data_IF_818218532542
#
_entry.id   IF_818218532542
#
_cell.length_a   1.000
_cell.length_b   1.000
_cell.length_c   1.000
_cell.angle_alpha   90.00
_cell.angle_beta   90.00
_cell.angle_gamma   90.00
#
_symmetry.space_group_name_H-M   'P 1'
#
loop_
_entity.id
_entity.type
_entity.pdbx_description
1 polymer ?
#
# COMPACT_ATOMS: atom_id res chain seq x y z
N UNK A 1 64.01 97.06 -156.46
CA UNK A 1 62.29 97.52 -156.08
C UNK A 1 61.57 96.12 -155.87
N UNK A 2 61.27 95.92 -154.96
CA UNK A 2 60.59 94.66 -154.77
C UNK A 2 59.61 94.29 -155.73
N UNK A 3 59.36 92.67 -156.36
CA UNK A 3 57.88 92.74 -156.95
C UNK A 3 56.69 92.39 -156.00
N UNK A 4 55.48 93.27 -156.30
CA UNK A 4 54.68 93.31 -155.13
C UNK A 4 54.03 91.91 -154.87
N UNK A 5 54.11 91.00 -155.17
CA UNK A 5 53.50 89.44 -154.52
C UNK A 5 54.29 89.28 -153.54
N UNK A 6 55.93 89.68 -153.95
CA UNK A 6 57.05 89.37 -152.89
C UNK A 6 56.70 89.89 -151.57
N UNK A 7 55.60 90.85 -151.42
CA UNK A 7 55.45 91.67 -150.31
C UNK A 7 53.74 91.48 -149.66
N UNK A 8 53.23 90.92 -150.98
CA UNK A 8 51.96 90.16 -150.44
C UNK A 8 51.77 88.77 -149.48
N UNK A 9 52.93 88.04 -150.21
CA UNK A 9 53.20 86.48 -149.48
C UNK A 9 54.06 86.61 -148.22
N UNK A 10 54.73 88.19 -147.47
CA UNK A 10 55.53 87.91 -146.89
C UNK A 10 54.18 88.41 -145.58
N UNK A 11 53.23 89.54 -146.06
CA UNK A 11 52.09 90.05 -145.64
C UNK A 11 51.07 88.57 -145.21
N UNK A 12 50.71 87.68 -146.10
CA UNK A 12 50.06 86.55 -145.55
C UNK A 12 50.82 85.50 -144.47
N UNK A 13 52.41 84.99 -144.65
CA UNK A 13 52.99 84.91 -144.11
C UNK A 13 52.97 85.21 -142.40
N UNK A 14 52.94 86.61 -142.31
CA UNK A 14 53.13 87.22 -141.18
C UNK A 14 51.43 87.48 -140.45
N UNK A 15 50.51 87.41 -141.08
CA UNK A 15 49.38 87.33 -140.29
C UNK A 15 49.08 85.74 -139.62
N UNK A 16 49.55 84.72 -140.59
CA UNK A 16 49.60 83.28 -140.42
C UNK A 16 50.28 83.21 -139.07
N UNK A 17 51.56 83.52 -138.94
CA UNK A 17 52.62 83.66 -137.73
C UNK A 17 51.80 84.19 -136.69
N UNK A 18 50.61 85.45 -137.07
CA UNK A 18 50.29 85.75 -135.92
C UNK A 18 48.98 85.42 -135.22
N UNK A 19 48.26 84.83 -136.33
CA UNK A 19 47.13 83.98 -135.86
C UNK A 19 47.63 82.50 -134.99
N UNK A 20 48.65 81.95 -135.75
CA UNK A 20 49.47 80.75 -134.40
C UNK A 20 50.26 81.35 -133.54
N UNK A 21 50.49 82.44 -133.16
CA UNK A 21 50.90 83.19 -131.68
C UNK A 21 49.75 83.30 -130.97
N UNK A 22 48.73 83.88 -131.43
CA UNK A 22 47.54 83.91 -130.20
C UNK A 22 47.16 82.69 -129.87
N UNK A 23 46.99 80.96 -130.59
CA UNK A 23 46.50 80.44 -130.69
C UNK A 23 47.44 79.77 -129.91
N UNK A 24 49.00 80.06 -129.99
CA UNK A 24 50.04 79.05 -129.12
C UNK A 24 49.64 80.18 -127.41
N UNK A 25 49.53 81.46 -127.63
CA UNK A 25 49.50 81.83 -126.22
C UNK A 25 47.87 81.38 -125.56
N UNK A 26 46.79 81.35 -126.25
CA UNK A 26 45.81 80.36 -125.62
C UNK A 26 46.11 78.81 -124.85
N UNK A 27 46.89 78.22 -126.09
CA UNK A 27 47.24 76.68 -125.55
C UNK A 27 48.17 76.81 -124.49
N UNK A 28 48.60 78.32 -124.01
CA UNK A 28 49.89 78.30 -123.24
C UNK A 28 48.66 78.65 -121.45
N UNK A 29 48.54 79.66 -121.70
CA UNK A 29 46.92 79.55 -120.93
C UNK A 29 46.67 78.83 -120.36
N UNK A 30 45.73 78.08 -121.44
CA UNK A 30 44.77 76.62 -121.06
C UNK A 30 45.92 75.76 -120.11
N UNK A 31 47.02 75.96 -120.54
CA UNK A 31 48.39 74.76 -119.64
C UNK A 31 48.33 75.12 -118.39
N UNK A 32 48.67 76.80 -118.33
CA UNK A 32 48.79 77.61 -117.00
C UNK A 32 47.94 77.08 -116.20
N UNK A 33 46.60 77.01 -116.85
CA UNK A 33 45.54 76.96 -115.92
C UNK A 33 45.29 75.94 -115.31
N UNK A 34 45.22 74.51 -116.19
CA UNK A 34 45.13 73.03 -116.14
C UNK A 34 46.49 72.60 -115.07
N UNK A 35 47.96 73.62 -114.93
CA UNK A 35 48.90 73.63 -114.13
C UNK A 35 48.71 73.62 -112.49
N UNK A 36 47.81 74.76 -112.47
CA UNK A 36 47.00 75.84 -111.30
C UNK A 36 45.95 74.56 -110.52
N UNK A 37 45.02 73.86 -111.75
CA UNK A 37 44.02 73.38 -111.66
C UNK A 37 44.62 71.89 -110.60
N UNK A 38 45.67 71.30 -111.12
CA UNK A 38 46.30 70.15 -111.02
C UNK A 38 47.31 69.98 -109.48
N UNK A 39 47.42 71.68 -109.22
CA UNK A 39 48.22 71.64 -107.94
C UNK A 39 47.32 71.98 -106.73
N UNK A 40 46.18 72.78 -106.75
CA UNK A 40 44.99 72.31 -106.16
C UNK A 40 44.22 70.99 -105.62
N UNK A 41 44.47 70.37 -106.73
CA UNK A 41 43.83 68.67 -106.13
C UNK A 41 45.06 67.88 -105.86
N UNK A 42 46.30 68.48 -105.83
CA UNK A 42 47.53 68.00 -105.34
C UNK A 42 47.45 67.97 -103.58
N UNK A 43 46.80 68.91 -103.61
CA UNK A 43 46.62 69.90 -101.65
C UNK A 43 45.65 68.85 -101.27
N UNK A 44 44.36 68.95 -102.05
CA UNK A 44 43.29 68.21 -101.23
C UNK A 44 43.61 66.84 -101.29
N UNK A 45 44.16 66.10 -102.27
CA UNK A 45 44.66 64.66 -102.07
C UNK A 45 46.04 64.56 -100.59
N UNK A 46 46.36 65.63 -100.83
CA UNK A 46 47.65 65.65 -98.96
C UNK A 46 46.98 65.90 -98.29
N UNK A 47 45.58 66.74 -97.92
CA UNK A 47 44.63 66.80 -97.08
C UNK A 47 44.00 65.49 -96.60
N UNK A 48 43.42 64.99 -97.37
CA UNK A 48 42.62 63.62 -97.67
C UNK A 48 43.76 62.30 -97.03
N UNK A 49 44.70 62.83 -97.44
CA UNK A 49 45.83 61.39 -97.19
C UNK A 49 46.10 61.79 -95.35
N UNK A 50 46.25 62.84 -95.16
CA UNK A 50 46.83 63.43 -93.51
C UNK A 50 44.92 63.13 -92.98
N UNK A 51 44.21 63.44 -92.89
CA UNK A 51 43.10 62.79 -92.93
C UNK A 51 42.45 61.36 -92.71
N UNK A 52 42.87 60.47 -93.66
CA UNK A 52 43.33 59.21 -93.46
C UNK A 52 43.88 58.55 -92.55
N UNK A 53 45.32 59.04 -92.45
CA UNK A 53 46.68 58.55 -91.66
C UNK A 53 45.92 58.85 -89.87
N UNK A 54 45.16 60.58 -89.53
CA UNK A 54 44.38 60.28 -88.21
C UNK A 54 43.32 59.32 -88.04
N UNK A 55 42.62 59.24 -88.68
CA UNK A 55 41.59 58.27 -88.69
C UNK A 55 41.75 56.92 -88.78
N UNK A 56 43.17 56.21 -89.12
CA UNK A 56 44.05 54.81 -88.83
C UNK A 56 44.05 54.41 -87.59
N UNK A 57 44.57 55.85 -87.10
CA UNK A 57 45.30 55.81 -85.60
C UNK A 57 44.24 56.40 -84.63
N UNK A 58 43.72 56.85 -84.63
CA UNK A 58 42.30 56.74 -83.92
C UNK A 58 41.70 55.19 -83.98
N UNK A 59 41.24 54.49 -85.35
CA UNK A 59 40.77 53.25 -85.04
C UNK A 59 42.46 52.64 -84.22
N UNK A 60 43.31 52.38 -84.49
CA UNK A 60 44.13 51.71 -83.80
C UNK A 60 44.04 52.03 -82.04
N UNK A 61 43.40 52.71 -81.95
CA UNK A 61 43.55 53.54 -80.58
C UNK A 61 42.15 53.04 -79.73
N UNK A 62 41.41 52.63 -80.58
CA UNK A 62 39.89 52.31 -80.31
C UNK A 62 39.85 50.66 -80.10
N UNK A 63 40.74 50.03 -80.71
CA UNK A 63 41.36 48.42 -80.95
C UNK A 63 41.80 48.44 -79.64
N UNK A 64 42.87 49.43 -79.37
CA UNK A 64 43.31 49.07 -77.80
C UNK A 64 42.47 48.98 -76.80
N UNK A 65 41.51 49.89 -76.97
CA UNK A 65 40.72 50.13 -75.99
C UNK A 65 39.68 48.87 -76.09
N UNK A 66 38.97 48.62 -76.90
CA UNK A 66 38.16 47.43 -76.90
C UNK A 66 38.70 46.20 -76.34
N UNK A 67 40.04 45.90 -76.72
CA UNK A 67 40.60 45.23 -75.94
C UNK A 67 40.78 45.11 -74.82
N UNK A 68 40.88 46.45 -73.87
CA UNK A 68 41.70 46.53 -72.95
C UNK A 68 40.18 46.44 -71.58
N UNK A 69 38.72 46.98 -72.27
CA UNK A 69 37.91 46.45 -71.97
C UNK A 69 37.01 45.05 -71.99
N UNK A 70 37.03 44.22 -73.07
CA UNK A 70 37.28 43.31 -73.23
C UNK A 70 38.01 41.93 -71.91
N UNK A 71 39.08 42.45 -71.76
CA UNK A 71 39.62 41.50 -70.47
C UNK A 71 38.68 41.98 -69.44
N UNK A 72 39.08 43.10 -69.09
CA UNK A 72 38.11 43.60 -68.06
C UNK A 72 36.76 43.04 -67.45
N UNK A 73 35.80 43.00 -68.85
CA UNK A 73 34.54 42.10 -68.70
C UNK A 73 34.83 40.69 -68.09
N UNK A 74 35.39 40.15 -68.89
CA UNK A 74 36.24 38.63 -68.76
C UNK A 74 36.33 38.85 -67.47
N UNK A 75 37.41 39.10 -66.76
CA UNK A 75 37.94 39.33 -65.37
C UNK A 75 36.54 39.59 -64.56
N UNK A 76 35.64 40.53 -64.93
CA UNK A 76 34.88 40.67 -63.78
C UNK A 76 32.88 39.44 -64.08
N UNK A 77 33.32 39.10 -64.81
CA UNK A 77 32.66 37.56 -65.07
C UNK A 77 33.45 36.39 -64.03
N UNK A 78 34.51 36.06 -64.03
CA UNK A 78 35.01 35.70 -63.44
C UNK A 78 34.83 35.76 -61.83
N UNK A 79 34.69 36.98 -61.53
CA UNK A 79 34.42 37.00 -60.24
C UNK A 79 33.02 37.05 -59.81
N UNK A 80 31.95 37.56 -61.07
CA UNK A 80 30.88 37.10 -60.26
C UNK A 80 30.46 35.59 -60.33
N UNK A 81 31.18 35.11 -60.92
CA UNK A 81 30.66 33.41 -60.60
C UNK A 81 31.64 32.64 -59.69
N UNK A 82 32.78 33.74 -58.83
CA UNK A 82 33.25 33.23 -57.82
C UNK A 82 32.11 33.40 -56.85
N UNK A 83 31.50 34.58 -57.05
CA UNK A 83 30.63 35.11 -55.62
C UNK A 83 29.51 34.14 -55.48
N UNK A 84 28.64 34.07 -56.85
CA UNK A 84 27.82 32.78 -56.90
C UNK A 84 28.47 31.69 -55.97
N UNK A 85 29.42 30.94 -56.39
CA UNK A 85 29.64 30.13 -55.59
C UNK A 85 29.78 29.80 -54.08
N UNK A 86 30.26 31.22 -53.89
CA UNK A 86 30.22 31.69 -51.99
C UNK A 86 28.73 31.67 -51.92
N UNK A 87 28.06 32.82 -52.72
CA UNK A 87 26.47 32.65 -52.31
C UNK A 87 25.49 30.96 -52.23
N UNK A 88 25.86 30.39 -53.03
CA UNK A 88 25.37 29.10 -52.91
C UNK A 88 25.92 28.08 -51.75
N UNK A 89 27.63 28.53 -51.15
CA UNK A 89 28.11 27.78 -50.02
C UNK A 89 27.32 28.12 -49.10
N UNK A 90 27.38 29.72 -48.74
CA UNK A 90 26.51 30.33 -48.00
C UNK A 90 25.10 29.70 -47.24
N UNK A 91 23.87 29.42 -48.68
CA UNK A 91 22.43 29.06 -48.53
C UNK A 91 22.84 27.55 -47.87
N UNK A 92 24.00 26.84 -48.37
CA UNK A 92 24.12 25.39 -47.58
C UNK A 92 24.34 25.69 -46.32
N UNK A 93 25.31 26.39 -45.84
CA UNK A 93 25.53 26.83 -44.47
C UNK A 93 24.28 27.21 -43.37
N UNK A 94 23.44 27.95 -43.70
CA UNK A 94 22.38 28.89 -43.29
C UNK A 94 20.81 27.21 -43.35
N UNK A 95 20.98 26.88 -44.53
CA UNK A 95 19.87 25.52 -44.19
C UNK A 95 20.63 24.33 -43.38
N UNK A 96 21.61 24.11 -43.53
CA UNK A 96 22.15 23.63 -42.07
C UNK A 96 21.78 24.01 -40.82
N UNK A 97 21.76 25.15 -40.42
CA UNK A 97 22.05 25.64 -39.25
C UNK A 97 20.05 26.07 -38.99
N UNK A 98 19.60 25.89 -39.85
CA UNK A 98 18.46 25.68 -40.07
C UNK A 98 17.50 24.15 -39.04
N UNK A 99 17.89 23.46 -40.24
CA UNK A 99 17.56 21.94 -39.76
C UNK A 99 18.50 21.52 -38.72
N UNK A 100 19.28 21.98 -37.67
CA UNK A 100 20.11 21.84 -36.71
C UNK A 100 19.37 22.44 -35.75
N UNK A 101 18.81 23.67 -35.34
CA UNK A 101 18.09 24.43 -34.84
C UNK A 101 16.72 23.64 -34.87
N UNK A 102 16.41 23.01 -35.85
CA UNK A 102 14.15 22.66 -35.86
C UNK A 102 14.75 21.37 -34.79
N UNK A 103 15.87 20.33 -35.09
CA UNK A 103 15.69 19.42 -34.39
C UNK A 103 16.07 19.68 -32.66
N UNK A 104 16.69 20.73 -32.44
CA UNK A 104 16.91 20.57 -31.04
C UNK A 104 15.92 22.20 -30.53
N UNK A 105 14.82 22.44 -31.26
CA UNK A 105 13.53 22.92 -30.78
C UNK A 105 12.80 21.67 -30.42
N UNK A 106 12.62 21.17 -31.21
CA UNK A 106 11.86 19.21 -30.77
C UNK A 106 12.28 18.74 -29.85
N UNK A 107 13.59 18.64 -29.44
CA UNK A 107 14.25 17.83 -28.44
C UNK A 107 13.99 18.72 -27.21
N UNK A 108 14.18 20.20 -27.42
CA UNK A 108 13.59 20.99 -26.01
C UNK A 108 12.21 20.88 -25.71
N UNK A 109 11.12 20.87 -26.64
CA UNK A 109 9.86 20.74 -26.52
C UNK A 109 9.47 19.10 -25.83
N UNK A 110 10.11 18.09 -26.11
CA UNK A 110 10.36 16.69 -25.27
C UNK A 110 10.40 16.35 -24.36
N UNK A 111 11.65 17.89 -23.75
CA UNK A 111 11.82 18.03 -22.69
C UNK A 111 11.23 18.30 -21.38
N UNK A 112 10.79 19.73 -22.09
CA UNK A 112 9.93 20.29 -21.02
C UNK A 112 8.62 19.11 -20.89
N UNK A 113 7.78 18.50 -22.10
CA UNK A 113 6.98 17.97 -21.82
C UNK A 113 7.21 16.49 -20.45
N UNK A 114 8.54 15.62 -20.98
CA UNK A 114 8.44 15.08 -19.89
C UNK A 114 8.82 16.09 -18.13
N UNK A 115 9.32 17.06 -18.18
CA UNK A 115 9.60 17.77 -16.98
C UNK A 115 8.06 17.95 -16.37
N UNK A 116 7.22 18.26 -17.12
CA UNK A 116 5.79 18.45 -16.76
C UNK A 116 5.26 16.90 -16.29
N UNK A 117 5.52 15.43 -16.72
CA UNK A 117 5.19 14.60 -16.34
C UNK A 117 6.03 14.20 -15.23
N UNK A 118 7.00 14.82 -14.73
CA UNK A 118 8.21 14.38 -13.80
C UNK A 118 7.80 15.62 -12.77
N UNK A 119 7.00 16.26 -12.83
CA UNK A 119 6.29 17.33 -11.74
C UNK A 119 5.00 17.04 -11.14
N UNK A 120 4.28 16.30 -12.45
CA UNK A 120 3.05 15.84 -12.21
C UNK A 120 3.00 14.27 -11.09
N UNK A 121 4.10 13.66 -11.56
CA UNK A 121 4.52 12.44 -10.27
C UNK A 121 4.80 12.70 -9.05
N UNK A 122 5.67 14.00 -9.01
CA UNK A 122 6.19 14.31 -7.94
C UNK A 122 4.94 14.65 -6.91
N UNK A 123 4.05 15.45 -7.69
CA UNK A 123 3.04 16.52 -6.90
C UNK A 123 1.70 15.25 -6.22
N UNK A 124 1.84 13.87 -7.19
CA UNK A 124 0.85 12.67 -6.52
C UNK A 124 1.87 12.29 -5.50
N UNK A 125 3.03 11.64 -5.29
CA UNK A 125 3.52 11.23 -4.09
C UNK A 125 3.72 11.92 -2.94
N UNK A 126 3.80 13.66 -3.21
CA UNK A 126 3.65 14.12 -2.09
C UNK A 126 2.36 14.31 -1.46
N UNK A 127 1.39 14.20 -2.12
CA UNK A 127 -0.22 13.78 -1.37
C UNK A 127 -0.14 12.36 -0.92
N UNK A 128 0.37 11.47 -1.69
CA UNK A 128 0.60 10.01 -0.82
C UNK A 128 0.98 10.80 0.40
N UNK A 129 2.27 10.82 0.54
CA UNK A 129 3.37 10.88 1.94
C UNK A 129 2.37 11.74 2.58
N UNK A 130 1.55 13.02 2.32
CA UNK A 130 0.70 13.55 3.00
C UNK A 130 -0.26 12.48 3.48
N UNK A 131 -0.78 11.91 2.85
CA UNK A 131 -2.26 11.15 3.27
C UNK A 131 -1.89 9.63 4.48
N UNK A 132 -0.53 8.99 4.04
CA UNK A 132 -0.03 8.56 4.96
C UNK A 132 0.67 9.42 6.28
N UNK A 133 0.67 10.42 6.09
CA UNK A 133 1.36 11.20 7.47
C UNK A 133 0.23 11.44 7.98
N UNK A 134 -1.47 11.71 7.55
CA UNK A 134 -2.42 11.96 8.52
C UNK A 134 -2.99 10.57 9.13
N UNK A 135 -2.89 9.63 8.70
CA UNK A 135 -3.47 8.39 8.95
C UNK A 135 -2.30 7.83 10.18
N UNK A 136 -0.86 8.31 9.87
CA UNK A 136 0.03 7.45 10.93
C UNK A 136 -0.16 8.55 12.41
N UNK A 137 -0.64 9.73 11.85
CA UNK A 137 -1.28 10.61 13.38
C UNK A 137 -2.15 10.17 13.74
N UNK A 138 -3.68 10.11 12.74
CA UNK A 138 -4.52 9.39 14.03
C UNK A 138 -4.16 8.03 14.65
N UNK A 139 -3.18 7.38 13.74
CA UNK A 139 -2.92 5.74 14.77
C UNK A 139 -2.58 6.53 15.90
N UNK A 140 -1.56 7.02 15.99
CA UNK A 140 -0.86 7.60 17.03
C UNK A 140 -1.45 7.70 18.33
N UNK A 141 -2.86 8.48 17.99
CA UNK A 141 -3.52 9.35 18.85
C UNK A 141 -4.82 8.01 19.45
N UNK A 142 -4.60 7.08 18.42
CA UNK A 142 -5.81 6.47 18.64
C UNK A 142 -4.73 5.33 19.84
N UNK A 143 -3.53 5.03 19.75
CA UNK A 143 -2.82 4.32 20.70
C UNK A 143 -2.55 4.86 21.87
N UNK A 144 -2.53 6.39 22.12
CA UNK A 144 -2.52 7.51 23.11
C UNK A 144 -3.34 6.92 23.79
N UNK A 145 -4.73 7.25 23.49
CA UNK A 145 -6.08 6.61 24.04
C UNK A 145 -6.24 5.79 24.49
N UNK A 146 -5.72 4.68 23.87
CA UNK A 146 -5.99 3.07 24.34
C UNK A 146 -4.64 2.87 25.18
N UNK A 147 -4.01 3.36 25.28
CA UNK A 147 -3.10 3.34 26.27
C UNK A 147 -3.33 4.08 27.71
N UNK A 148 -3.82 5.15 27.91
CA UNK A 148 -4.64 5.77 29.03
C UNK A 148 -6.05 4.99 29.68
N UNK A 149 -6.42 4.75 28.68
CA UNK A 149 -7.70 3.32 29.24
C UNK A 149 -7.38 2.18 29.46
N UNK A 150 -6.41 1.59 29.22
CA UNK A 150 -5.48 0.45 29.64
C UNK A 150 -4.58 1.14 30.88
N UNK A 151 -4.55 1.99 31.60
CA UNK A 151 -3.91 3.03 32.78
C UNK A 151 -4.90 2.89 33.49
N UNK A 152 -6.25 3.58 33.13
CA UNK A 152 -7.00 3.81 34.21
C UNK A 152 -8.51 2.84 34.56
N UNK A 153 -7.89 1.20 33.58
CA UNK A 153 -8.53 0.23 33.93
C UNK A 153 -7.13 -0.93 34.69
N UNK A 154 -6.07 -0.62 34.42
CA UNK A 154 -5.46 -0.98 35.66
C UNK A 154 -5.35 -0.71 37.15
N UNK A 155 -5.68 0.58 37.33
CA UNK A 155 -5.40 1.31 38.53
C UNK A 155 -6.81 0.56 39.23
N UNK A 156 -8.40 0.71 38.30
CA UNK A 156 -9.69 0.15 38.62
C UNK A 156 -9.50 -0.95 38.84
N UNK A 157 -8.69 -2.08 38.25
CA UNK A 157 -8.58 -3.16 38.86
C UNK A 157 -7.52 -3.40 40.05
N UNK A 158 -6.87 -2.55 40.84
CA UNK A 158 -5.84 -2.36 41.39
C UNK A 158 -6.89 -2.17 42.92
N UNK A 159 -7.57 -1.24 42.80
CA UNK A 159 -8.91 -1.04 43.75
C UNK A 159 -9.61 -2.17 44.17
N UNK A 160 -10.07 -2.19 42.93
CA UNK A 160 -11.16 -3.57 43.04
C UNK A 160 -10.67 -5.34 43.88
N UNK A 161 -9.22 -4.85 43.53
CA UNK A 161 -8.41 -5.92 44.31
C UNK A 161 -8.72 -5.43 46.04
N UNK A 162 -8.19 -4.03 46.46
CA UNK A 162 -8.31 -3.16 47.76
C UNK A 162 -9.99 -4.21 48.41
N UNK A 163 -10.53 -3.19 47.61
CA UNK A 163 -12.02 -3.76 48.20
C UNK A 163 -11.81 -5.32 48.53
N UNK A 164 -11.75 -6.34 47.45
CA UNK A 164 -11.61 -7.35 48.04
C UNK A 164 -11.47 -8.15 48.79
N UNK A 165 -10.08 -7.70 49.53
CA UNK A 165 -9.37 -7.66 50.81
C UNK A 165 -9.74 -7.22 51.90
N UNK A 166 -10.29 -6.04 52.22
CA UNK A 166 -11.11 -5.37 52.84
C UNK A 166 -12.85 -5.73 53.01
N UNK A 167 -13.16 -6.69 51.93
CA UNK A 167 -14.54 -7.14 52.40
C UNK A 167 -14.11 -8.69 52.88
N UNK A 168 -12.84 -9.27 52.23
CA UNK A 168 -12.60 -10.73 52.83
C UNK A 168 -12.20 -10.48 54.16
N UNK A 169 -11.73 -9.57 54.68
CA UNK A 169 -11.12 -9.33 55.97
C UNK A 169 -12.62 -9.06 56.69
N UNK A 170 -13.27 -8.59 56.54
CA UNK A 170 -14.73 -7.76 57.13
C UNK A 170 -15.62 -9.28 57.20
N UNK A 171 -15.79 -10.44 56.67
CA UNK A 171 -16.17 -11.67 56.58
C UNK A 171 -15.86 -12.60 57.02
N UNK A 172 -14.39 -12.75 56.97
CA UNK A 172 -13.29 -13.20 58.26
C UNK A 172 -13.92 -13.25 59.58
N UNK A 173 -13.78 -11.53 59.96
CA UNK A 173 -13.87 -11.19 61.50
C UNK A 173 -15.33 -11.25 61.55
N UNK A 174 -16.53 -11.34 60.81
CA UNK A 174 -18.22 -11.76 61.15
C UNK A 174 -18.09 -13.30 61.03
N UNK A 175 -17.61 -13.96 60.64
CA UNK A 175 -17.60 -15.28 61.02
C UNK A 175 -17.18 -16.06 61.74
N UNK A 176 -15.81 -15.36 62.30
CA UNK A 176 -14.60 -15.60 63.46
C UNK A 176 -15.66 -14.64 64.58
N UNK A 177 -16.70 -13.91 64.14
CA UNK A 177 -17.61 -13.60 65.59
C UNK A 177 -18.85 -14.45 65.71
N UNK A 178 -19.18 -14.74 64.68
CA UNK A 178 -20.49 -15.61 64.69
C UNK A 178 -19.94 -17.23 65.63
N UNK A 179 -18.63 -17.71 64.40
CA UNK A 179 -18.31 -18.86 65.64
C UNK A 179 -17.88 -18.58 66.86
N UNK A 180 -17.87 -17.39 67.43
CA UNK A 180 -17.48 -17.48 68.85
C UNK A 180 -18.82 -16.97 69.88
N UNK A 181 -19.80 -16.69 69.16
CA UNK A 181 -21.26 -16.13 69.66
C UNK A 181 -21.79 -17.78 69.74
N UNK A 182 -21.36 -18.87 68.54
CA UNK A 182 -21.97 -20.00 68.72
C UNK A 182 -21.32 -21.27 69.37
N UNK A 183 -20.16 -20.83 69.50
CA UNK A 183 -19.03 -21.74 70.95
C UNK A 183 -19.58 -21.19 71.91
N UNK A 184 -19.94 -19.83 72.26
CA UNK A 184 -20.24 -19.86 73.68
C UNK A 184 -22.01 -19.88 74.00
N UNK A 185 -22.77 -19.86 73.21
CA UNK A 185 -24.03 -20.40 73.27
C UNK A 185 -24.19 -22.10 73.29
N UNK A 186 -23.45 -22.46 72.71
CA UNK A 186 -22.93 -24.22 73.33
C UNK A 186 -22.70 -24.62 74.23
N UNK A 187 -21.67 -24.27 75.00
CA UNK A 187 -20.66 -24.45 76.31
C UNK A 187 -21.95 -23.61 77.44
N UNK A 188 -22.61 -22.62 76.76
CA UNK A 188 -23.93 -22.19 78.28
C UNK A 188 -25.27 -23.24 78.30
N UNK A 189 -25.43 -23.81 76.85
CA UNK A 189 -26.44 -25.16 76.76
C UNK A 189 -25.57 -26.63 77.77
N UNK A 190 -24.45 -26.73 77.44
CA UNK A 190 -23.77 -28.02 78.09
C UNK A 190 -23.86 -27.54 79.26
N UNK A 191 -23.57 -26.37 79.99
CA UNK A 191 -23.58 -25.95 81.25
C UNK A 191 -25.32 -25.93 82.50
N UNK A 192 -26.29 -25.87 81.31
CA UNK A 192 -27.68 -25.22 81.64
C UNK A 192 -27.86 -27.11 81.88
N UNK A 193 -27.53 -28.00 80.86
CA UNK A 193 -27.62 -29.83 80.68
C UNK A 193 -26.94 -30.21 81.97
N UNK A 194 -26.01 -29.52 82.50
CA UNK A 194 -25.25 -30.09 83.60
C UNK A 194 -25.13 -29.42 84.84
N UNK A 195 -26.52 -28.57 84.69
CA UNK A 195 -27.24 -28.03 85.89
C UNK A 195 -28.49 -28.54 85.91
N UNK A 196 -29.21 -28.99 84.88
CA UNK A 196 -30.66 -30.05 84.82
C UNK A 196 -29.79 -31.20 85.64
N UNK A 197 -29.17 -31.95 84.75
CA UNK A 197 -28.45 -33.74 84.97
C UNK A 197 -28.46 -33.44 86.64
N UNK A 198 -27.62 -32.17 87.38
CA UNK A 198 -27.32 -32.21 88.62
C UNK A 198 -28.46 -32.13 89.59
N UNK A 199 -29.80 -31.18 88.98
CA UNK A 199 -30.94 -31.33 89.41
C UNK A 199 -31.56 -32.89 89.73
N UNK A 200 -31.66 -33.51 88.42
CA UNK A 200 -32.09 -35.01 88.21
C UNK A 200 -31.52 -35.62 89.59
N UNK A 201 -30.21 -35.93 89.16
CA UNK A 201 -29.20 -36.63 90.05
C UNK A 201 -30.07 -36.44 92.14
N UNK A 202 -30.04 -35.17 92.12
CA UNK A 202 -30.31 -34.62 93.64
C UNK A 202 -31.79 -35.30 93.94
N UNK A 203 -32.70 -35.18 92.76
CA UNK A 203 -33.83 -35.82 92.91
C UNK A 203 -33.39 -37.40 92.97
N UNK A 204 -32.98 -37.94 92.42
CA UNK A 204 -32.84 -39.46 92.34
C UNK A 204 -32.23 -39.97 93.96
N UNK A 205 -31.08 -39.40 94.32
CA UNK A 205 -31.31 -39.17 95.67
C UNK A 205 -31.96 -39.05 96.77
N UNK A 206 -32.93 -38.16 96.59
CA UNK A 206 -34.15 -38.40 97.51
C UNK A 206 -35.23 -39.16 97.53
N UNK A 207 -34.98 -39.62 96.09
CA UNK A 207 -36.27 -40.45 96.09
C UNK A 207 -35.66 -42.20 96.68
N UNK A 208 -34.51 -42.14 96.20
CA UNK A 208 -33.20 -43.33 97.01
C UNK A 208 -33.62 -43.12 98.30
N UNK A 209 -33.68 -41.90 98.82
CA UNK A 209 -33.78 -41.80 100.27
C UNK A 209 -35.02 -42.51 100.85
N UNK A 210 -36.33 -42.08 100.21
CA UNK A 210 -37.16 -42.31 100.49
C UNK A 210 -37.57 -43.78 100.43
N UNK A 211 -37.39 -44.55 98.87
CA UNK A 211 -37.01 -45.56 99.09
C UNK A 211 -36.71 -46.64 100.17
N UNK A 212 -35.28 -45.93 100.61
CA UNK A 212 -34.71 -46.68 101.47
C UNK A 212 -35.10 -46.64 102.99
N UNK A 213 -36.08 -45.96 103.40
CA UNK A 213 -37.00 -45.32 104.45
C UNK A 213 -37.82 -46.48 104.53
N UNK A 214 -38.90 -46.22 102.93
CA UNK A 214 -39.62 -47.51 102.85
C UNK A 214 -39.24 -49.30 102.97
N UNK A 215 -37.92 -49.46 102.81
CA UNK A 215 -37.35 -50.77 102.90
C UNK A 215 -36.93 -50.82 104.11
N UNK A 216 -36.41 -49.89 105.31
CA UNK A 216 -36.13 -50.36 106.41
C UNK A 216 -37.59 -50.52 107.37
N UNK A 217 -38.74 -49.34 106.96
CA UNK A 217 -40.31 -49.39 107.57
C UNK A 217 -40.75 -50.99 107.18
N UNK A 218 -40.78 -51.89 105.92
CA UNK A 218 -41.12 -52.74 105.39
C UNK A 218 -40.20 -54.20 106.03
N UNK A 219 -38.99 -53.75 106.18
CA UNK A 219 -38.08 -55.06 107.16
C UNK A 219 -38.39 -54.89 108.21
N UNK A 220 -38.85 -53.64 108.90
CA UNK A 220 -39.67 -54.04 110.36
C UNK A 220 -41.24 -54.46 110.62
N UNK A 221 -42.25 -53.86 109.48
CA UNK A 221 -43.15 -55.05 109.09
C UNK A 221 -42.84 -56.21 108.85
N UNK A 222 -41.92 -57.02 108.40
CA UNK A 222 -41.42 -58.51 108.30
C UNK A 222 -41.03 -58.69 109.38
N UNK A 223 -40.11 -58.49 110.43
CA UNK A 223 -39.40 -58.58 111.40
C UNK A 223 -40.88 -59.01 112.58
N UNK A 224 -42.11 -58.15 112.72
CA UNK A 224 -43.29 -58.23 113.10
C UNK A 224 -43.74 -59.62 112.65
N UNK A 225 -44.13 -59.42 111.21
CA UNK A 225 -44.42 -60.54 110.68
C UNK A 225 -43.99 -62.35 110.58
N UNK A 226 -42.75 -62.12 111.39
CA UNK A 226 -41.63 -63.21 111.76
C UNK A 226 -42.03 -63.64 113.02
N UNK A 227 -41.83 -62.69 113.77
CA UNK A 227 -42.38 -62.51 115.15
C UNK A 227 -43.84 -63.00 115.46
N UNK A 228 -45.37 -62.74 114.84
CA UNK A 228 -46.48 -63.15 114.80
C UNK A 228 -46.56 -64.66 114.32
N UNK A 229 -45.78 -65.12 113.34
CA UNK A 229 -45.45 -66.61 112.57
C UNK A 229 -45.33 -67.31 113.68
N UNK A 230 -43.37 -67.05 114.03
CA UNK A 230 -43.29 -67.82 115.17
C UNK A 230 -44.02 -67.99 116.36
N UNK A 231 -44.81 -66.91 116.66
CA UNK A 231 -46.21 -66.83 117.98
C UNK A 231 -46.85 -67.80 117.40
N UNK A 232 -47.74 -68.62 116.36
CA UNK A 232 -48.47 -69.03 115.55
C UNK A 232 -47.92 -70.46 115.37
N UNK A 233 -46.83 -70.50 115.25
CA UNK A 233 -45.93 -72.21 115.34
C UNK A 233 -46.43 -72.60 116.95
N UNK A 234 -45.40 -71.48 117.65
CA UNK A 234 -45.65 -72.41 118.90
C UNK A 234 -47.34 -72.47 119.72
N UNK A 235 -48.28 -71.67 119.41
CA UNK A 235 -49.49 -72.40 119.24
C UNK A 235 -50.33 -73.23 118.93
N UNK A 236 -49.56 -73.92 117.54
CA UNK A 236 -49.71 -74.93 117.00
C UNK A 236 -49.19 -76.67 117.57
N UNK A 237 -48.27 -75.85 118.18
CA UNK A 237 -47.20 -76.80 119.41
C UNK A 237 -47.91 -77.61 120.79
N UNK A 238 -48.71 -76.99 121.00
CA UNK A 238 -49.61 -77.76 122.51
C UNK A 238 -50.91 -77.95 122.18
N UNK A 239 -51.35 -78.21 120.96
CA UNK A 239 -52.94 -79.02 120.82
C UNK A 239 -52.03 -80.76 120.82
N UNK A 240 -52.62 -81.57 121.70
CA UNK A 240 -52.53 -83.39 122.17
C UNK A 240 -53.19 -83.70 120.72
N UNK A 241 -52.66 -84.63 120.08
CA UNK A 241 -53.16 -85.98 119.39
C UNK A 241 -54.83 -85.64 118.60
N UNK A 242 -54.05 -86.20 116.71
CA UNK A 242 -54.06 -87.34 116.55
C UNK A 242 -53.20 -87.82 115.26
N UNK A 243 -52.37 -88.46 115.31
CA UNK A 243 -52.32 -89.59 113.59
C UNK A 243 -52.38 -89.49 112.64
N UNK A 244 -51.13 -89.41 111.93
CA UNK A 244 -51.50 -89.89 110.24
C UNK A 244 -51.73 -89.20 108.99
N UNK A 245 -51.27 -88.94 107.90
CA UNK A 245 -50.53 -89.72 106.37
C UNK A 245 -51.49 -88.68 105.36
N UNK A 246 -50.51 -88.01 104.87
CA UNK A 246 -50.28 -87.65 103.41
C UNK A 246 -51.94 -87.92 102.12
N UNK A 247 -51.79 -86.78 101.40
CA UNK A 247 -51.59 -86.98 99.92
C UNK A 247 -51.59 -85.82 99.13
N UNK A 248 -51.12 -85.54 97.69
CA UNK A 248 -50.41 -84.41 96.89
C UNK A 248 -51.48 -84.24 96.53
N UNK A 249 -51.14 -82.68 95.75
CA UNK A 249 -51.16 -82.05 94.00
C UNK A 249 -52.58 -81.58 93.97
N UNK A 250 -52.28 -80.76 92.99
CA UNK A 250 -51.67 -79.99 91.43
C UNK A 250 -51.82 -78.49 91.87
N UNK A 251 -51.29 -77.49 91.01
CA UNK A 251 -51.25 -77.71 89.49
C UNK A 251 -52.64 -77.40 89.04
N UNK A 252 -52.53 -76.76 87.54
CA UNK A 252 -51.63 -76.13 86.32
C UNK A 252 -52.47 -75.13 85.82
N UNK A 253 -51.70 -74.15 84.87
CA UNK A 253 -51.40 -73.71 83.89
C UNK A 253 -52.69 -72.37 83.01
N UNK A 254 -53.05 -71.89 82.30
CA UNK A 254 -52.31 -71.09 80.69
C UNK A 254 -51.97 -69.85 80.88
N UNK A 255 -51.60 -69.50 79.56
CA UNK A 255 -51.81 -68.35 78.69
C UNK A 255 -52.80 -68.40 77.35
N UNK A 256 -52.62 -67.12 76.25
CA UNK A 256 -52.15 -66.05 76.12
C UNK A 256 -53.26 -64.76 76.57
N UNK A 257 -53.37 -64.20 75.27
CA UNK A 257 -53.31 -63.94 73.88
C UNK A 257 -53.07 -61.98 73.92
N UNK A 258 -53.33 -61.24 72.45
CA UNK A 258 -53.10 -61.38 71.40
C UNK A 258 -52.62 -59.75 70.38
N UNK A 259 -51.13 -60.25 69.82
CA UNK A 259 -51.38 -59.24 68.35
C UNK A 259 -50.99 -57.55 68.29
N UNK A 260 -50.06 -57.02 67.90
CA UNK A 260 -49.41 -57.68 66.40
C UNK A 260 -48.43 -56.21 65.48
N UNK A 261 -48.11 -56.21 65.23
CA UNK A 261 -48.03 -57.12 63.28
C UNK A 261 -46.25 -56.80 62.71
N UNK A 262 -46.20 -57.46 61.59
CA UNK A 262 -44.75 -57.30 61.50
C UNK A 262 -44.70 -56.48 59.34
N UNK A 263 -44.08 -55.49 59.19
CA UNK A 263 -43.95 -55.25 57.87
C UNK A 263 -42.27 -54.63 57.97
N UNK A 264 -41.87 -55.61 56.54
CA UNK A 264 -41.37 -55.17 55.41
C UNK A 264 -39.45 -54.04 55.58
N UNK A 265 -38.69 -54.82 55.53
CA UNK A 265 -37.16 -53.59 55.25
C UNK A 265 -37.22 -54.72 53.74
N UNK A 266 -37.46 -54.73 52.74
CA UNK A 266 -36.67 -55.21 51.46
C UNK A 266 -36.05 -54.36 50.44
N UNK A 267 -35.07 -54.33 50.27
CA UNK A 267 -34.27 -54.42 48.59
C UNK A 267 -34.27 -53.07 48.09
N UNK A 268 -33.62 -52.52 47.25
CA UNK A 268 -33.24 -51.98 45.84
C UNK A 268 -34.01 -50.68 45.21
N UNK A 269 -33.21 -50.19 44.33
CA UNK A 269 -32.25 -49.95 43.66
C UNK A 269 -32.32 -48.55 43.35
N UNK A 270 -31.08 -47.96 42.71
CA UNK A 270 -30.65 -48.54 41.01
C UNK A 270 -28.90 -47.95 41.31
N UNK A 271 -28.19 -48.37 40.95
CA UNK A 271 -26.74 -48.50 40.58
C UNK A 271 -26.77 -48.10 38.97
N UNK A 272 -26.03 -47.41 38.36
CA UNK A 272 -25.22 -47.04 36.84
C UNK A 272 -26.82 -47.22 36.02
N UNK A 273 -26.88 -45.82 35.58
CA UNK A 273 -27.12 -45.59 33.79
C UNK A 273 -25.85 -44.42 33.83
N UNK A 274 -24.87 -45.09 32.32
CA UNK A 274 -23.94 -44.48 31.55
C UNK A 274 -24.50 -42.77 31.59
N UNK A 275 -23.47 -41.74 31.46
CA UNK A 275 -22.22 -42.06 30.47
C UNK A 275 -22.68 -42.45 29.07
N UNK A 276 -23.51 -41.37 28.08
CA UNK A 276 -23.19 -41.14 27.02
C UNK A 276 -22.88 -39.45 26.58
N UNK A 277 -22.13 -39.13 26.63
CA UNK A 277 -21.77 -37.74 25.79
C UNK A 277 -21.65 -38.10 24.38
N UNK A 278 -22.47 -38.41 23.79
CA UNK A 278 -22.73 -39.23 22.36
C UNK A 278 -22.63 -38.17 21.59
N UNK A 279 -21.37 -38.39 20.91
CA UNK A 279 -20.36 -37.43 20.50
C UNK A 279 -20.93 -37.30 18.84
N UNK A 280 -22.24 -37.32 17.84
CA UNK A 280 -22.61 -37.57 16.99
C UNK A 280 -22.11 -36.82 15.79
N UNK A 281 -21.25 -36.87 15.22
CA UNK A 281 -19.99 -35.90 14.16
C UNK A 281 -21.19 -35.45 13.12
N UNK A 282 -20.94 -33.66 13.14
CA UNK A 282 -21.26 -33.47 12.06
C UNK A 282 -20.52 -33.51 10.49
N UNK A 283 -21.76 -34.12 9.84
CA UNK A 283 -21.15 -34.44 8.61
C UNK A 283 -19.81 -33.65 8.03
N UNK A 284 -18.95 -33.57 8.06
CA UNK A 284 -17.63 -33.03 7.94
C UNK A 284 -17.07 -32.13 6.63
N UNK A 285 -17.56 -30.39 6.82
CA UNK A 285 -17.21 -30.00 6.23
C UNK A 285 -16.06 -28.99 5.85
N UNK A 286 -14.78 -29.99 5.53
CA UNK A 286 -13.35 -29.52 5.35
C UNK A 286 -13.55 -29.07 4.44
N UNK A 287 -12.98 -28.02 4.55
CA UNK A 287 -11.98 -26.55 3.19
C UNK A 287 -11.08 -27.56 2.78
N UNK A 288 -10.80 -27.92 1.61
CA UNK A 288 -9.37 -28.37 0.96
C UNK A 288 -9.16 -27.15 0.50
N UNK A 289 -8.00 -26.48 0.00
CA UNK A 289 -7.75 -25.93 -0.84
C UNK A 289 -7.00 -26.52 -2.62
N UNK A 290 -7.62 -26.04 -3.23
CA UNK A 290 -7.28 -26.66 -4.67
C UNK A 290 -5.99 -26.71 -5.41
N UNK A 291 -5.24 -26.29 -4.67
CA UNK A 291 -4.12 -25.68 -5.22
C UNK A 291 -2.79 -26.95 -4.88
N UNK A 292 -3.33 -27.20 -3.54
CA UNK A 292 -2.57 -27.82 -2.69
C UNK A 292 -2.97 -29.44 -1.72
N UNK A 293 -4.06 -29.59 -1.91
CA UNK A 293 -4.60 -30.53 -1.72
C UNK A 293 -4.74 -30.11 0.24
N UNK A 294 -4.14 -29.30 0.94
CA UNK A 294 -3.91 -28.99 2.02
C UNK A 294 -5.89 -28.66 2.72
N UNK A 295 -5.67 -29.58 4.22
CA UNK A 295 -7.36 -29.61 4.49
C UNK A 295 -7.49 -28.91 5.51
N UNK A 296 -8.21 -27.99 5.82
CA UNK A 296 -8.27 -27.35 6.81
C UNK A 296 -9.72 -27.62 7.45
N UNK A 297 -9.45 -27.09 9.17
CA UNK A 297 -10.59 -27.29 9.70
C UNK A 297 -11.74 -26.67 10.40
N UNK A 298 -12.51 -27.21 10.28
CA UNK A 298 -13.86 -25.97 10.75
C UNK A 298 -14.28 -24.92 11.62
N UNK A 299 -13.13 -24.69 12.11
CA UNK A 299 -12.75 -23.12 12.72
C UNK A 299 -11.84 -22.76 12.37
N UNK A 300 -11.34 -22.79 11.64
CA UNK A 300 -10.02 -21.79 10.45
C UNK A 300 -10.73 -20.75 10.37
N UNK A 301 -9.96 -19.18 10.57
CA UNK A 301 -10.51 -18.15 10.10
C UNK A 301 -10.50 -17.73 8.97
N UNK A 302 -11.37 -17.19 8.03
CA UNK A 302 -12.06 -17.43 6.88
C UNK A 302 -10.88 -16.62 6.23
N UNK A 303 -10.07 -15.29 6.55
CA UNK A 303 -9.30 -14.48 6.19
C UNK A 303 -7.89 -15.35 6.03
N UNK A 304 -7.32 -16.49 6.83
CA UNK A 304 -6.14 -17.22 7.01
C UNK A 304 -6.34 -18.45 6.07
N UNK A 305 -7.69 -19.01 5.74
CA UNK A 305 -7.70 -19.99 4.33
C UNK A 305 -7.30 -19.12 3.31
N UNK A 306 -8.15 -17.76 2.80
CA UNK A 306 -8.56 -17.09 1.99
C UNK A 306 -6.58 -16.45 1.70
N UNK A 307 -6.05 -16.11 2.84
CA UNK A 307 -4.59 -15.76 2.97
C UNK A 307 -3.18 -16.58 2.10
N UNK A 308 -4.27 -18.11 2.33
CA UNK A 308 -3.43 -19.60 2.43
C UNK A 308 -3.60 -19.68 1.30
N UNK A 309 -5.04 -19.29 0.36
CA UNK A 309 -5.12 -19.84 -0.93
C UNK A 309 -4.44 -18.89 -1.90
N UNK A 310 -4.50 -17.45 -1.40
CA UNK A 310 -3.36 -16.11 -2.19
C UNK A 310 -1.88 -16.73 -2.11
N UNK A 311 -1.42 -17.38 -1.41
CA UNK A 311 -0.07 -17.73 -1.21
C UNK A 311 0.46 -18.66 -2.12
N UNK A 312 -0.10 -19.02 -2.99
CA UNK A 312 -0.09 -19.83 -4.29
C UNK A 312 -0.21 -19.11 -5.63
N UNK A 313 -0.61 -18.21 -5.50
CA UNK A 313 -0.86 -17.19 -6.63
C UNK A 313 0.30 -15.82 -6.70
N UNK A 314 0.68 -15.53 -7.82
CA UNK A 314 1.87 -14.55 -8.24
C UNK A 314 0.85 -13.58 -9.38
N UNK A 315 0.77 -12.06 -8.51
CA UNK A 315 -0.17 -11.18 -9.29
C UNK A 315 0.90 -10.20 -10.32
N UNK A 316 0.91 -10.13 -11.08
CA UNK A 316 1.76 -9.23 -12.02
C UNK A 316 1.44 -7.67 -11.84
N UNK A 317 2.46 -6.75 -10.78
CA UNK A 317 2.33 -5.44 -10.68
C UNK A 317 1.85 -4.12 -11.64
N UNK A 318 2.00 -4.53 -12.98
CA UNK A 318 1.84 -3.72 -14.17
C UNK A 318 0.58 -3.55 -14.37
N UNK A 319 -0.29 -5.27 -14.58
CA UNK A 319 -1.72 -4.92 -15.11
C UNK A 319 -2.67 -5.81 -14.11
N UNK A 320 -2.13 -6.45 -13.11
CA UNK A 320 -2.58 -7.35 -11.52
C UNK A 320 -3.43 -8.40 -12.71
N UNK A 321 -2.82 -9.10 -13.15
CA UNK A 321 -3.47 -10.77 -14.18
C UNK A 321 -2.58 -11.66 -12.80
N UNK A 322 -3.36 -12.32 -12.47
CA UNK A 322 -2.71 -13.36 -11.43
C UNK A 322 -2.42 -15.16 -12.00
N UNK A 323 -1.45 -15.12 -11.75
CA UNK A 323 -0.57 -16.57 -12.02
C UNK A 323 -0.61 -17.66 -11.06
N UNK A 324 -0.72 -19.06 -11.49
CA UNK A 324 -0.38 -20.06 -10.78
C UNK A 324 1.04 -19.70 -10.13
N UNK A 325 1.34 -20.17 -8.77
CA UNK A 325 2.77 -19.97 -8.27
C UNK A 325 3.81 -21.32 -8.97
N UNK A 326 3.01 -22.81 -9.45
CA UNK A 326 3.22 -23.34 -10.04
C UNK A 326 3.93 -23.03 -11.59
N UNK A 327 3.24 -22.29 -12.17
CA UNK A 327 3.48 -21.93 -13.72
C UNK A 327 3.99 -20.04 -13.86
N UNK A 328 5.32 -20.50 -12.47
CA UNK A 328 6.70 -19.26 -12.42
C UNK A 328 7.29 -18.83 -13.78
N UNK A 329 7.23 -19.93 -14.55
CA UNK A 329 7.92 -19.16 -16.46
C UNK A 329 6.68 -18.91 -17.13
N UNK A 330 5.57 -18.74 -16.81
CA UNK A 330 4.47 -17.81 -17.53
C UNK A 330 4.20 -16.49 -16.92
N UNK A 331 4.85 -16.48 -15.48
CA UNK A 331 4.58 -15.58 -14.99
C UNK A 331 5.66 -14.57 -15.33
N UNK A 332 6.89 -14.94 -15.28
CA UNK A 332 8.14 -14.48 -15.64
C UNK A 332 8.50 -14.01 -16.92
N UNK A 333 7.73 -14.57 -18.18
CA UNK A 333 7.44 -14.56 -19.37
C UNK A 333 6.53 -13.29 -19.92
N UNK A 334 5.65 -13.35 -18.94
CA UNK A 334 4.75 -12.30 -18.90
C UNK A 334 5.38 -10.94 -18.35
N UNK A 335 5.95 -11.27 -17.43
CA UNK A 335 6.60 -9.98 -17.09
C UNK A 335 8.16 -9.89 -17.87
N UNK A 336 8.09 -10.08 -18.82
CA UNK A 336 9.08 -9.72 -19.90
C UNK A 336 8.51 -9.05 -21.56
N UNK A 337 6.83 -9.46 -21.23
CA UNK A 337 6.37 -8.88 -22.71
C UNK A 337 6.46 -7.22 -22.02
N UNK A 338 5.96 -7.03 -20.34
CA UNK A 338 5.96 -5.63 -20.08
C UNK A 338 7.71 -5.05 -20.16
N UNK A 339 8.46 -5.69 -20.60
CA UNK A 339 9.80 -5.03 -21.17
C UNK A 339 10.23 -5.13 -22.22
N UNK A 340 8.99 -5.02 -23.54
CA UNK A 340 9.34 -5.07 -24.72
C UNK A 340 8.34 -3.65 -25.62
N UNK A 341 7.39 -3.47 -24.55
CA UNK A 341 6.67 -2.27 -24.34
C UNK A 341 7.11 -0.62 -24.41
#
# INVERSE_FOLDING_TARGET
IPCQGEVEELELQNKNLRQENEELKATCAGLQKQTVDLQEELKRTQELQNSLESLRSNAEMLELELNSLKKENEHLKELDDCRAAELCQLKEQIQKVTSEKEHLETRLKTALEHVDQLQSQVLNYEKEVENLSQMDRAKTEQLESLKEENRQLRVATTQQKERNKELEHYVENAEGSEAKFCASFCLQNEQQQTQDLRKELEEQKRLFQILQAKKNEADEENQKLREENDGLLQHLSQASKVSSVSFASPAPVPAPEAGGLLFGNPYCGELTWHSACDRKHMAASLRKCPMCDEVFSEYIDTSQYEAHVHSHLLECPLCRETFEKSDKQVYDDHLFCHRLE
#
